data_IF_860162218489
#
_entry.id   IF_860162218489
#
_cell.length_a   1.000
_cell.length_b   1.000
_cell.length_c   1.000
_cell.angle_alpha   90.00
_cell.angle_beta   90.00
_cell.angle_gamma   90.00
#
_symmetry.space_group_name_H-M   'P 1'
#
loop_
_entity.id
_entity.type
_entity.pdbx_description
1 polymer ?
#
# COMPACT_ATOMS: atom_id res chain seq x y z
N UNK A 1 21.95 3.48 6.36
CA UNK A 1 21.22 4.45 5.46
C UNK A 1 20.26 3.96 4.98
N UNK A 2 19.46 2.80 5.23
CA UNK A 2 18.27 2.43 4.77
C UNK A 2 17.10 2.41 5.09
N UNK A 3 16.70 3.76 4.96
CA UNK A 3 15.20 4.08 5.02
C UNK A 3 14.76 4.86 3.61
N UNK A 4 15.74 5.60 2.96
CA UNK A 4 15.59 6.21 1.70
C UNK A 4 15.21 4.60 0.48
N UNK A 5 16.05 3.90 0.82
CA UNK A 5 15.71 2.55 0.11
C UNK A 5 14.61 2.02 0.06
N UNK A 6 14.25 1.74 1.13
CA UNK A 6 12.90 1.20 1.69
C UNK A 6 11.75 1.84 1.40
N UNK A 7 11.65 3.26 1.60
CA UNK A 7 10.83 3.82 0.96
C UNK A 7 10.90 4.35 -0.88
N UNK A 8 11.38 3.64 -1.29
CA UNK A 8 11.52 3.79 -2.74
C UNK A 8 11.15 2.37 -3.37
N UNK A 9 11.33 1.25 -2.99
CA UNK A 9 10.91 0.02 -3.20
C UNK A 9 9.26 0.12 -2.79
N UNK A 10 9.22 0.70 -1.13
CA UNK A 10 7.73 1.20 -1.05
C UNK A 10 6.55 1.78 -2.01
N UNK A 11 7.23 3.12 -2.79
CA UNK A 11 6.92 3.78 -3.55
C UNK A 11 6.80 3.15 -4.63
N UNK A 12 8.14 2.23 -5.47
CA UNK A 12 7.52 1.48 -6.58
C UNK A 12 6.13 0.04 -6.35
N UNK A 13 6.21 -0.49 -5.77
CA UNK A 13 5.31 -1.37 -5.09
C UNK A 13 4.16 -0.78 -4.88
N UNK A 14 3.78 0.79 -4.57
CA UNK A 14 2.45 1.34 -4.20
C UNK A 14 2.27 1.84 -5.82
N UNK A 15 3.10 1.51 -6.50
CA UNK A 15 2.88 2.46 -8.18
C UNK A 15 2.40 0.79 -9.13
N UNK A 16 2.55 -0.25 -8.57
CA UNK A 16 1.79 -1.42 -9.43
C UNK A 16 0.16 -1.47 -9.25
N UNK A 17 -0.05 -1.07 -7.86
CA UNK A 17 -1.42 -1.02 -7.79
C UNK A 17 -2.46 -0.43 -8.91
N UNK A 18 -3.77 -0.96 -8.56
CA UNK A 18 -4.87 0.06 -9.80
C UNK A 18 -4.72 1.31 -8.92
N UNK A 19 -4.88 2.24 -9.42
CA UNK A 19 -5.21 3.80 -9.02
C UNK A 19 -5.94 4.09 -8.13
N UNK A 20 -7.53 3.47 -7.51
CA UNK A 20 -8.32 3.47 -6.09
C UNK A 20 -7.83 2.45 -5.56
N UNK A 21 -7.38 1.27 -5.82
CA UNK A 21 -6.78 1.30 -4.49
C UNK A 21 -5.49 1.86 -4.30
N UNK A 22 -4.64 2.16 -4.61
CA UNK A 22 -3.58 2.91 -4.43
C UNK A 22 -3.81 4.36 -3.48
N UNK A 23 -5.41 4.83 -4.04
CA UNK A 23 -5.66 5.97 -3.44
C UNK A 23 -6.33 5.86 -2.01
N UNK A 24 -7.07 4.33 -2.26
CA UNK A 24 -7.39 3.99 -0.88
C UNK A 24 -6.62 3.75 0.28
N UNK A 25 -5.30 2.73 0.04
CA UNK A 25 -4.68 2.31 0.94
C UNK A 25 -3.77 3.89 1.25
N UNK A 26 -3.35 4.71 0.34
CA UNK A 26 -2.44 5.79 0.55
C UNK A 26 -3.37 6.68 1.49
N UNK A 27 -4.76 7.46 1.27
CA UNK A 27 -5.58 7.87 2.39
C UNK A 27 -6.08 7.57 3.56
N UNK A 28 -5.84 6.13 3.63
CA UNK A 28 -6.56 5.47 4.80
C UNK A 28 -5.36 4.87 5.82
N UNK A 29 -4.04 4.54 5.17
CA UNK A 29 -3.01 3.85 6.25
C UNK A 29 -1.85 4.74 5.87
N UNK A 30 -1.60 5.84 5.23
CA UNK A 30 -0.29 7.02 5.15
C UNK A 30 -0.98 7.98 5.37
N UNK A 31 -2.11 8.37 5.39
CA UNK A 31 -2.57 9.87 5.21
C UNK A 31 -3.18 9.92 6.41
N UNK A 32 -3.99 8.50 7.49
CA UNK A 32 -4.34 8.18 8.44
C UNK A 32 -6.06 9.02 8.18
N UNK A 33 -6.42 9.28 7.12
CA UNK A 33 -8.11 10.15 6.49
C UNK A 33 -9.06 8.40 6.90
N UNK A 34 -10.11 9.30 8.32
CA UNK A 34 -10.83 7.91 8.96
C UNK A 34 -11.62 7.21 7.52
N UNK A 35 -12.07 6.08 7.77
CA UNK A 35 -12.64 5.47 6.81
C UNK A 35 -14.01 6.00 6.06
N UNK A 36 -14.85 6.52 7.11
CA UNK A 36 -15.80 7.21 6.78
C UNK A 36 -15.94 8.29 5.24
N UNK A 37 -14.84 9.54 5.48
CA UNK A 37 -14.50 10.00 4.95
C UNK A 37 -13.45 9.90 3.63
N UNK A 38 -12.50 8.45 3.93
CA UNK A 38 -12.61 7.74 2.70
C UNK A 38 -13.50 7.35 1.48
N UNK A 39 -14.26 6.87 2.65
CA UNK A 39 -15.74 6.09 1.62
C UNK A 39 -16.81 7.18 0.80
N UNK A 40 -16.98 8.40 1.57
CA UNK A 40 -17.13 9.79 0.87
C UNK A 40 -16.68 10.14 -0.30
N UNK A 41 -15.17 10.40 0.18
CA UNK A 41 -14.15 11.17 -1.13
C UNK A 41 -14.35 10.11 -2.05
N UNK A 42 -14.36 9.12 -2.14
CA UNK A 42 -14.56 8.27 -3.06
C UNK A 42 -15.24 7.69 -3.73
N UNK A 43 -16.51 8.04 -3.01
CA UNK A 43 -18.12 7.45 -3.62
C UNK A 43 -18.20 5.65 -3.40
N UNK A 44 -17.41 5.44 -2.66
CA UNK A 44 -17.64 3.69 -1.76
C UNK A 44 -18.07 3.54 -0.88
N UNK A 45 -18.64 2.21 -0.81
CA UNK A 45 -19.43 1.36 0.32
C UNK A 45 -18.25 1.26 1.30
N UNK A 46 -18.39 1.15 2.66
CA UNK A 46 -17.66 0.45 4.03
C UNK A 46 -16.81 -1.04 3.58
N UNK A 47 -18.02 -1.67 2.89
CA UNK A 47 -17.74 -3.22 2.48
C UNK A 47 -16.70 -3.30 1.16
N UNK A 48 -16.76 -2.10 0.11
CA UNK A 48 -16.09 -2.03 -1.17
C UNK A 48 -14.22 -1.04 -0.85
N UNK A 49 -14.47 -0.51 0.34
CA UNK A 49 -13.48 0.00 0.90
C UNK A 49 -12.80 -1.07 1.92
N UNK A 50 -12.93 -2.01 2.55
CA UNK A 50 -12.26 -3.12 3.43
C UNK A 50 -11.98 -4.35 2.41
N UNK A 51 -12.54 -4.09 1.30
CA UNK A 51 -11.92 -5.24 0.30
C UNK A 51 -10.52 -4.99 -0.60
N UNK A 52 -10.94 -3.58 -0.80
CA UNK A 52 -10.04 -2.95 -1.35
C UNK A 52 -8.79 -2.82 -0.93
N UNK A 53 -8.83 -2.50 0.49
CA UNK A 53 -7.64 -2.79 1.66
C UNK A 53 -6.75 -3.66 1.85
N UNK A 54 -8.22 -4.57 1.68
CA UNK A 54 -7.18 -6.21 1.61
C UNK A 54 -6.54 -6.38 0.50
N UNK A 55 -7.02 -5.81 -0.93
CA UNK A 55 -6.04 -6.16 -2.12
C UNK A 55 -4.84 -5.78 -1.84
N UNK A 56 -5.43 -4.07 -1.54
CA UNK A 56 -3.50 -3.39 -1.77
C UNK A 56 -2.74 -4.27 -0.22
N UNK A 57 -2.98 -4.89 0.72
CA UNK A 57 -2.38 -4.99 1.88
C UNK A 57 -1.27 -6.35 1.16
N UNK A 58 -2.47 -7.36 0.48
CA UNK A 58 -1.79 -8.24 -0.17
C UNK A 58 -0.74 -8.01 -1.72
N UNK A 59 -1.18 -7.24 -2.35
CA UNK A 59 0.16 -7.21 -3.04
C UNK A 59 0.99 -6.01 -3.33
N UNK A 60 0.97 -5.04 -1.86
CA UNK A 60 2.30 -4.83 -1.30
C UNK A 60 3.09 -5.71 -0.33
N UNK A 61 2.52 -6.51 -0.16
CA UNK A 61 2.94 -7.58 0.68
C UNK A 61 3.66 -8.74 -0.58
N UNK A 62 3.36 -9.09 -1.13
CA UNK A 62 3.99 -10.16 -2.70
C UNK A 62 5.23 -8.72 -3.55
N UNK A 63 4.95 -7.43 -3.57
CA UNK A 63 5.66 -7.29 -4.27
C UNK A 63 7.29 -6.35 -3.11
N UNK A 64 6.72 -6.31 -1.79
CA UNK A 64 7.76 -6.58 -0.62
C UNK A 64 8.78 -7.65 -0.84
N UNK A 65 8.19 -8.54 -0.90
CA UNK A 65 8.62 -10.00 -0.11
C UNK A 65 9.70 -10.28 -1.60
N UNK A 66 9.22 -9.67 -2.90
CA UNK A 66 10.30 -10.24 -4.08
C UNK A 66 11.36 -8.83 -3.73
N UNK A 67 10.63 -7.59 -3.75
CA UNK A 67 11.55 -6.28 -3.72
C UNK A 67 12.36 -6.13 -2.83
N UNK A 68 12.13 -6.34 -1.87
CA UNK A 68 12.49 -5.45 -0.81
C UNK A 68 13.73 -6.99 0.21
N UNK A 69 12.77 -7.97 0.43
CA UNK A 69 13.08 -9.08 1.32
C UNK A 69 13.65 -10.11 0.83
N UNK A 70 13.57 -10.23 -0.58
CA UNK A 70 14.49 -11.30 -1.27
C UNK A 70 15.71 -10.17 -1.87
N UNK A 71 16.00 -9.03 -1.79
CA UNK A 71 17.26 -8.66 -2.43
C UNK A 71 18.27 -8.53 -0.92
N UNK A 72 19.47 -8.36 -1.72
CA UNK A 72 20.05 -8.26 -0.11
C UNK A 72 20.19 -6.94 0.45
N UNK A 73 19.71 -6.30 -0.17
CA UNK A 73 19.33 -4.46 0.76
C UNK A 73 17.99 -4.69 1.80
N UNK A 74 17.31 -5.65 1.89
CA UNK A 74 16.25 -5.74 2.95
C UNK A 74 16.26 -6.50 4.12
N UNK A 75 17.30 -7.80 3.74
CA UNK A 75 17.39 -8.54 5.17
C UNK A 75 18.57 -9.42 5.05
N UNK A 76 19.72 -9.54 5.63
CA UNK A 76 20.56 -10.40 6.06
C UNK A 76 19.92 -11.52 6.42
N UNK A 77 20.05 -12.37 6.07
CA UNK A 77 19.65 -13.91 6.63
C UNK A 77 18.36 -14.36 7.87
#
# INVERSE_FOLDING_TARGET
MHRSEFWQVMRHCLFKLPEKIRAVFTMREMDGVPSKEVCAILSISDSKLWVMLHRARMALRECLEINWFDTPAGGTA
#
